data_IF_185526119818
#
_entry.id   IF_185526119818
#
_cell.length_a   1.000
_cell.length_b   1.000
_cell.length_c   1.000
_cell.angle_alpha   90.00
_cell.angle_beta   90.00
_cell.angle_gamma   90.00
#
_symmetry.space_group_name_H-M   'P 1'
#
loop_
_entity.id
_entity.type
_entity.pdbx_description
1 polymer ?
#
# COMPACT_ATOMS: atom_id res chain seq x y z
N UNK A 1 12.33 -5.22 -12.05
CA UNK A 1 12.21 -6.59 -11.70
C UNK A 1 11.07 -6.71 -10.51
N UNK A 2 11.13 -6.19 -9.66
CA UNK A 2 10.00 -6.07 -8.53
C UNK A 2 8.52 -6.09 -8.83
N UNK A 3 8.02 -5.30 -10.04
CA UNK A 3 6.45 -4.97 -10.10
C UNK A 3 6.21 -5.97 -10.96
N UNK A 4 6.96 -6.68 -11.96
CA UNK A 4 6.62 -7.90 -13.00
C UNK A 4 6.07 -9.27 -12.36
N UNK A 5 6.22 -9.14 -11.03
CA UNK A 5 5.45 -10.04 -10.21
C UNK A 5 3.64 -9.81 -9.93
N UNK A 6 3.47 -8.83 -9.54
CA UNK A 6 2.52 -8.65 -9.48
C UNK A 6 1.13 -8.29 -10.26
N UNK A 7 1.98 -8.17 -11.88
CA UNK A 7 1.28 -8.58 -13.50
C UNK A 7 0.07 -9.95 -13.09
N UNK A 8 0.60 -10.93 -12.51
CA UNK A 8 -0.03 -12.30 -12.92
C UNK A 8 -0.80 -12.66 -11.42
N UNK A 9 -0.80 -12.05 -10.66
CA UNK A 9 -1.61 -12.01 -9.26
C UNK A 9 -3.25 -10.97 -9.18
N UNK A 10 -2.82 -9.59 -10.25
CA UNK A 10 -3.76 -8.93 -10.93
C UNK A 10 -5.01 -9.93 -11.68
N UNK A 11 -4.31 -10.73 -12.65
CA UNK A 11 -5.32 -11.42 -13.25
C UNK A 11 -6.18 -12.43 -13.08
N UNK A 12 -5.69 -13.00 -11.91
CA UNK A 12 -5.75 -13.65 -11.23
C UNK A 12 -6.81 -13.85 -9.87
N UNK A 13 -6.62 -12.58 -9.20
CA UNK A 13 -7.49 -11.58 -8.35
C UNK A 13 -8.62 -11.09 -9.02
N UNK A 14 -9.01 -10.75 -10.14
CA UNK A 14 -9.60 -10.52 -11.24
C UNK A 14 -10.90 -11.59 -11.40
N UNK A 15 -9.86 -12.98 -11.48
CA UNK A 15 -10.95 -14.43 -11.70
C UNK A 15 -11.31 -14.88 -10.41
N UNK A 16 -10.79 -14.54 -8.56
CA UNK A 16 -11.61 -14.40 -8.21
C UNK A 16 -13.25 -13.80 -7.74
N UNK A 17 -13.28 -12.79 -8.29
CA UNK A 17 -14.57 -11.80 -7.77
C UNK A 17 -14.75 -11.47 -6.58
N UNK A 18 -13.64 -11.18 -5.84
CA UNK A 18 -13.37 -10.77 -4.77
C UNK A 18 -13.95 -9.02 -4.46
N UNK A 19 -14.65 -8.24 -3.83
CA UNK A 19 -15.33 -7.53 -3.43
C UNK A 19 -13.68 -6.52 -3.14
N UNK A 20 -14.21 -5.56 -3.70
CA UNK A 20 -13.18 -4.35 -3.55
C UNK A 20 -13.79 -2.54 -3.84
N UNK A 21 -12.79 -1.58 -2.97
CA UNK A 21 -13.35 -0.62 -3.64
C UNK A 21 -13.07 0.17 -5.13
N UNK A 22 -14.03 0.30 -5.87
CA UNK A 22 -13.40 0.41 -7.47
C UNK A 22 -13.39 1.83 -7.23
N UNK A 23 -13.45 3.11 -6.52
CA UNK A 23 -13.20 4.49 -6.34
C UNK A 23 -11.47 4.35 -6.36
N UNK A 24 -11.57 4.15 -4.98
CA UNK A 24 -10.11 3.97 -4.75
C UNK A 24 -8.99 3.50 -5.84
N UNK A 25 -9.39 2.04 -6.49
CA UNK A 25 -8.58 1.87 -7.34
C UNK A 25 -8.13 2.86 -8.72
N UNK A 26 -9.25 3.22 -9.24
CA UNK A 26 -9.80 4.16 -9.97
C UNK A 26 -8.80 5.44 -9.94
N UNK A 27 -8.76 6.24 -8.79
CA UNK A 27 -8.32 7.42 -8.16
C UNK A 27 -7.13 6.79 -7.95
N UNK A 28 -6.81 6.54 -7.03
CA UNK A 28 -5.21 5.73 -6.75
C UNK A 28 -4.43 5.61 -8.07
N UNK A 29 -4.64 4.84 -8.92
CA UNK A 29 -4.15 4.66 -10.38
C UNK A 29 -3.98 5.73 -10.98
N UNK A 30 -5.01 6.67 -11.13
CA UNK A 30 -5.21 8.15 -11.87
C UNK A 30 -3.63 9.10 -10.83
N UNK A 31 -3.69 9.21 -9.88
CA UNK A 31 -2.70 9.85 -8.95
C UNK A 31 -1.20 8.80 -9.41
N UNK A 32 -1.42 7.81 -8.93
CA UNK A 32 0.09 6.74 -9.07
C UNK A 32 0.80 7.14 -10.71
N UNK A 33 -0.05 6.71 -11.99
CA UNK A 33 0.93 6.88 -12.89
C UNK A 33 1.28 8.19 -12.86
N UNK A 34 1.15 8.97 -12.57
CA UNK A 34 1.98 10.94 -12.75
C UNK A 34 3.46 10.45 -11.68
N UNK A 35 2.88 9.88 -10.43
CA UNK A 35 3.66 9.82 -9.45
C UNK A 35 4.93 8.98 -9.67
N UNK A 36 4.47 7.64 -10.61
CA UNK A 36 5.55 7.20 -11.09
C UNK A 36 6.79 7.06 -11.92
N UNK A 37 5.88 8.12 -12.81
CA UNK A 37 7.09 8.73 -13.81
C UNK A 37 7.75 9.67 -13.12
N UNK A 38 7.30 10.79 -12.08
CA UNK A 38 8.08 11.16 -11.84
C UNK A 38 9.12 10.54 -10.76
N UNK A 39 8.92 9.83 -10.20
CA UNK A 39 9.54 8.44 -9.82
C UNK A 39 10.88 8.52 -10.19
N UNK A 40 10.09 7.56 -11.13
CA UNK A 40 11.02 7.12 -12.38
C UNK A 40 12.20 7.87 -13.17
N UNK A 41 12.22 8.82 -13.53
CA UNK A 41 12.88 9.87 -14.14
C UNK A 41 14.02 10.60 -12.66
N UNK A 42 13.21 11.12 -11.73
CA UNK A 42 13.74 12.26 -10.81
C UNK A 42 14.41 11.60 -9.69
N UNK A 43 13.68 10.63 -9.53
CA UNK A 43 13.81 10.08 -7.51
C UNK A 43 14.46 8.45 -7.76
N UNK A 44 14.48 7.64 -8.44
CA UNK A 44 15.25 6.51 -9.17
C UNK A 44 16.62 6.67 -9.24
N UNK A 45 17.34 7.54 -9.99
CA UNK A 45 18.48 7.44 -10.67
C UNK A 45 19.22 8.00 -9.44
N UNK A 46 18.83 8.81 -8.21
CA UNK A 46 19.40 9.69 -6.73
C UNK A 46 19.67 8.54 -6.20
N UNK A 47 19.30 7.54 -5.89
CA UNK A 47 19.24 6.45 -5.22
C UNK A 47 20.85 5.04 -5.82
N UNK A 48 21.24 4.85 -4.53
CA UNK A 48 22.26 3.86 -4.86
C UNK A 48 21.70 2.21 -4.69
N UNK A 49 21.99 1.21 -5.39
CA UNK A 49 20.91 0.16 -4.58
C UNK A 49 21.06 -0.28 -3.17
N UNK A 50 21.77 0.01 -2.38
CA UNK A 50 21.60 0.13 -0.56
C UNK A 50 20.67 0.93 -0.39
N UNK A 51 20.79 2.49 -0.89
CA UNK A 51 19.81 3.28 -0.21
C UNK A 51 18.03 2.71 -0.78
N UNK A 52 17.72 2.12 -1.89
CA UNK A 52 16.81 1.66 -1.96
C UNK A 52 16.63 0.83 -1.35
N UNK A 53 17.19 -0.24 -1.22
CA UNK A 53 17.11 -1.39 -0.33
C UNK A 53 16.47 -0.88 2.02
N UNK A 54 17.61 -0.32 1.75
CA UNK A 54 17.07 1.06 3.05
C UNK A 54 15.63 1.66 3.30
N UNK A 55 15.45 2.00 2.24
CA UNK A 55 13.89 3.00 2.01
C UNK A 55 12.92 1.67 1.62
N UNK A 56 13.24 0.49 1.20
CA UNK A 56 11.82 -0.31 1.28
C UNK A 56 11.59 -0.89 3.01
N UNK A 57 12.60 -1.72 3.01
CA UNK A 57 12.46 -1.72 4.46
C UNK A 57 11.90 -0.46 5.32
N UNK A 58 12.65 0.16 5.86
CA UNK A 58 12.25 1.24 6.46
C UNK A 58 10.75 2.09 6.18
N UNK A 59 10.26 2.11 4.79
CA UNK A 59 8.49 2.20 4.84
C UNK A 59 7.73 1.19 5.04
N UNK A 60 8.73 -0.33 4.80
CA UNK A 60 7.60 -1.34 5.11
C UNK A 60 7.52 -1.71 6.88
N UNK A 61 8.55 -1.02 7.55
CA UNK A 61 8.59 -1.15 8.81
C UNK A 61 7.51 -0.02 9.48
N UNK A 62 7.91 0.96 8.57
CA UNK A 62 6.55 2.25 9.22
C UNK A 62 5.33 2.39 9.03
N UNK A 63 5.18 1.17 7.89
CA UNK A 63 4.00 0.71 7.53
C UNK A 63 3.36 -0.95 8.86
N UNK A 64 4.38 -1.62 9.33
CA UNK A 64 4.18 -2.25 10.41
C UNK A 64 3.83 -1.86 11.43
N UNK A 65 4.14 -0.56 12.02
CA UNK A 65 3.79 0.30 12.90
C UNK A 65 1.97 0.61 12.23
N UNK A 66 1.63 1.33 11.71
CA UNK A 66 0.57 1.46 11.38
C UNK A 66 -0.46 0.89 11.06
N UNK A 67 -0.09 -0.80 11.13
CA UNK A 67 -1.16 -1.78 11.43
C UNK A 67 -0.89 -2.06 12.53
N UNK A 68 -0.10 -1.27 13.62
CA UNK A 68 0.07 -1.69 14.86
C UNK A 68 -0.89 -1.02 15.93
N UNK A 69 -1.08 0.31 15.18
CA UNK A 69 -2.03 1.29 15.82
C UNK A 69 -3.22 0.86 15.11
N UNK A 70 -3.50 -0.06 14.37
CA UNK A 70 -5.25 -0.04 13.73
C UNK A 70 -5.50 -1.18 14.88
N UNK A 71 -4.63 -2.18 14.59
CA UNK A 71 -5.23 -3.10 15.83
C UNK A 71 -5.28 -3.22 17.05
N UNK A 72 -4.54 -2.16 17.61
CA UNK A 72 -5.00 -1.34 19.24
C UNK A 72 -6.41 -0.92 19.20
N UNK A 73 -6.69 -0.37 18.18
CA UNK A 73 -8.19 -0.14 18.58
C UNK A 73 -8.79 -0.88 18.20
N UNK A 74 -9.03 -1.79 19.28
CA UNK A 74 -10.02 -3.16 19.04
C UNK A 74 -11.64 -2.89 18.39
N UNK A 75 -11.85 -1.78 19.33
CA UNK A 75 -13.52 -1.43 19.27
C UNK A 75 -14.07 -0.79 18.35
N UNK A 76 -13.28 -0.41 17.04
CA UNK A 76 -13.80 0.40 15.60
C UNK A 76 -15.12 0.12 14.92
N UNK A 77 -15.97 0.54 14.64
CA UNK A 77 -16.79 0.14 13.03
C UNK A 77 -16.03 0.51 12.14
N UNK A 78 -15.60 -0.53 11.16
CA UNK A 78 -15.29 -0.69 10.01
C UNK A 78 -15.99 -0.85 8.71
N UNK A 79 -16.02 -0.14 8.13
CA UNK A 79 -16.71 0.07 7.04
C UNK A 79 -16.05 -0.94 5.79
N UNK A 80 -17.19 -1.58 5.07
CA UNK A 80 -16.82 -2.33 3.54
C UNK A 80 -16.64 -1.47 2.65
N UNK A 81 -17.12 -0.24 2.34
CA UNK A 81 -16.80 0.93 1.61
C UNK A 81 -16.65 2.39 2.01
N UNK A 82 -16.18 3.45 1.46
CA UNK A 82 -15.77 4.34 2.03
C UNK A 82 -16.93 4.97 1.85
N UNK A 83 -17.50 5.51 3.99
CA UNK A 83 -18.98 5.76 3.60
C UNK A 83 -18.85 7.14 3.28
N UNK A 84 -20.17 7.83 2.95
CA UNK A 84 -20.23 9.16 2.53
C UNK A 84 -18.87 9.78 1.09
N UNK A 85 -19.01 8.85 0.02
CA UNK A 85 -17.85 9.97 -0.48
C UNK A 85 -17.98 10.80 -0.91
N UNK A 86 -17.45 11.87 -1.02
CA UNK A 86 -16.92 13.55 -0.94
C UNK A 86 -15.93 13.72 -2.20
N UNK A 87 -15.87 14.46 -2.82
CA UNK A 87 -14.75 15.41 -3.53
C UNK A 87 -13.66 15.43 -2.95
N UNK A 88 -13.10 15.67 -1.74
CA UNK A 88 -11.91 15.93 -0.57
C UNK A 88 -11.66 14.61 -0.27
N UNK A 89 -12.58 13.59 0.12
CA UNK A 89 -11.87 12.24 -0.10
C UNK A 89 -11.68 11.40 -1.29
N UNK A 90 -11.62 11.58 -2.30
CA UNK A 90 -11.26 11.64 -3.81
C UNK A 90 -9.93 12.45 -3.99
N UNK A 91 -9.81 13.61 -3.86
CA UNK A 91 -8.24 14.11 -3.78
C UNK A 91 -7.48 13.67 -2.99
N UNK A 92 -7.96 13.17 -1.52
CA UNK A 92 -6.74 12.43 -0.67
C UNK A 92 -6.21 11.17 -1.31
N UNK A 93 -7.32 10.06 -1.96
CA UNK A 93 -6.70 9.08 -2.45
C UNK A 93 -5.87 9.35 -4.01
N UNK A 94 -6.18 10.95 -4.70
CA UNK A 94 -5.29 11.20 -5.48
C UNK A 94 -3.87 11.30 -5.17
N UNK A 95 -3.58 12.13 -4.19
CA UNK A 95 -2.51 12.66 -4.00
C UNK A 95 -1.97 11.49 -3.33
N UNK A 96 -2.17 10.87 -2.20
CA UNK A 96 -1.57 9.53 -1.98
C UNK A 96 -1.45 8.67 -2.91
N UNK A 97 -1.98 8.44 -4.02
CA UNK A 97 -1.97 7.90 -5.09
C UNK A 97 -0.35 8.38 -5.71
N UNK A 98 -0.28 10.04 -5.88
CA UNK A 98 0.87 10.56 -6.41
C UNK A 98 1.75 10.53 -5.24
N UNK A 99 1.78 10.09 -4.42
CA UNK A 99 3.25 9.44 -3.11
C UNK A 99 3.44 8.42 -3.05
N UNK A 100 2.83 7.72 -3.00
CA UNK A 100 2.62 5.96 -3.52
C UNK A 100 2.94 5.27 -4.85
N UNK A 101 2.88 6.14 -5.71
CA UNK A 101 3.92 5.89 -7.29
C UNK A 101 4.67 6.33 -7.01
N UNK A 102 5.58 7.70 -6.82
CA UNK A 102 6.94 7.74 -6.16
C UNK A 102 7.60 7.04 -5.34
N UNK A 103 7.08 6.40 -4.40
CA UNK A 103 7.52 5.20 -3.74
C UNK A 103 7.38 3.57 -4.06
N UNK A 104 6.47 3.43 -5.28
CA UNK A 104 6.62 2.50 -6.18
C UNK A 104 7.63 2.29 -7.24
N UNK A 105 8.06 3.60 -7.90
CA UNK A 105 9.16 3.78 -8.72
C UNK A 105 10.59 3.51 -8.11
N UNK A 106 10.89 3.36 -6.85
CA UNK A 106 12.51 2.69 -6.14
C UNK A 106 11.97 1.69 -5.52
N UNK A 107 11.17 1.96 -4.98
CA UNK A 107 10.57 0.60 -3.71
C UNK A 107 10.33 -0.46 -4.79
N UNK A 108 9.32 -0.63 -5.61
CA UNK A 108 8.57 -1.49 -5.59
C UNK A 108 7.18 -2.00 -5.21
N UNK A 109 7.14 -1.57 -4.30
CA UNK A 109 5.48 -1.71 -3.34
C UNK A 109 5.43 -0.45 -2.60
N UNK A 110 5.03 0.87 -3.34
CA UNK A 110 5.04 1.68 -2.48
C UNK A 110 3.35 2.32 -2.66
N UNK A 111 2.53 1.91 -3.48
CA UNK A 111 1.54 2.51 -3.79
C UNK A 111 0.85 1.57 -2.70
N UNK A 112 0.66 0.05 -2.87
CA UNK A 112 -0.24 -0.88 -2.24
C UNK A 112 -0.15 -0.38 -0.54
N UNK A 113 0.94 0.23 0.16
CA UNK A 113 1.15 0.81 1.12
C UNK A 113 0.64 1.89 1.83
N UNK A 114 0.76 3.05 0.70
CA UNK A 114 0.13 4.10 0.81
C UNK A 114 -1.36 4.40 0.78
N UNK A 115 -2.31 3.75 -0.04
CA UNK A 115 -3.40 3.08 -0.43
C UNK A 115 -3.84 2.54 0.55
N UNK A 116 -3.51 1.35 1.08
CA UNK A 116 -3.69 0.32 2.62
C UNK A 116 -3.51 1.19 3.49
N UNK A 117 -3.01 1.79 4.19
CA UNK A 117 -2.81 2.98 4.93
C UNK A 117 -3.63 4.08 5.34
N UNK A 118 -4.20 4.89 3.85
CA UNK A 118 -5.04 5.49 3.88
C UNK A 118 -6.52 5.12 4.27
N UNK A 119 -6.73 4.07 3.40
CA UNK A 119 -8.47 3.47 3.20
C UNK A 119 -8.46 2.81 4.85
N UNK A 120 -7.72 2.49 5.34
CA UNK A 120 -7.73 1.18 6.59
C UNK A 120 -7.68 2.54 7.77
N UNK A 121 -6.70 3.31 7.85
CA UNK A 121 -6.84 4.43 9.01
C UNK A 121 -7.44 5.33 9.03
N UNK A 122 -7.36 6.56 7.80
CA UNK A 122 -8.00 7.58 7.87
C UNK A 122 -9.67 7.23 7.20
N UNK A 123 -10.31 6.23 6.52
CA UNK A 123 -11.60 5.63 6.07
C UNK A 123 -11.92 4.45 6.51
N UNK A 124 -11.40 4.07 7.87
CA UNK A 124 -11.91 3.16 8.86
C UNK A 124 -12.41 1.66 7.63
N UNK A 125 -12.01 1.77 6.38
CA UNK A 125 -12.37 0.56 5.57
C UNK A 125 -11.95 -0.64 6.30
N UNK A 126 -12.06 -1.96 5.85
CA UNK A 126 -12.18 -3.23 6.95
C UNK A 126 -11.10 -3.83 6.17
N UNK A 127 -9.52 -4.23 6.63
CA UNK A 127 -8.66 -4.55 5.99
C UNK A 127 -9.11 -5.97 4.87
N UNK A 128 -10.67 -6.71 5.13
CA UNK A 128 -10.79 -7.32 4.36
C UNK A 128 -11.13 -6.89 2.74
N UNK A 129 -11.78 -5.95 2.46
CA UNK A 129 -12.08 -5.08 1.70
C UNK A 129 -10.55 -3.81 1.01
N UNK A 130 -9.94 -3.73 2.13
CA UNK A 130 -8.64 -3.19 1.83
C UNK A 130 -7.48 -4.02 1.12
N UNK A 131 -7.47 -5.40 1.73
CA UNK A 131 -5.98 -5.97 0.56
C UNK A 131 -6.92 -6.45 -0.35
N UNK A 132 -7.59 -6.61 -0.86
CA UNK A 132 -8.22 -7.32 -1.96
C UNK A 132 -7.94 -5.59 -3.23
N UNK A 133 -8.46 -4.48 -2.62
CA UNK A 133 -8.26 -3.31 -3.15
C UNK A 133 -6.78 -3.01 -3.70
N UNK A 134 -5.72 -2.81 -3.31
CA UNK A 134 -4.49 -2.59 -3.43
C UNK A 134 -4.07 -3.74 -3.58
N UNK A 135 -4.16 -5.23 -4.06
CA UNK A 135 -3.15 -5.89 -4.62
C UNK A 135 -4.03 -5.99 -5.91
N UNK A 136 -5.39 -5.23 -6.57
CA UNK A 136 -5.77 -5.01 -7.61
C UNK A 136 -4.88 -3.81 -8.24
N UNK A 137 -5.07 -2.65 -7.52
CA UNK A 137 -4.33 -1.35 -7.82
C UNK A 137 -2.49 -1.44 -8.04
N UNK A 138 -2.33 -2.32 -6.82
CA UNK A 138 -0.92 -2.56 -7.29
C UNK A 138 -0.64 -3.78 -8.76
N UNK A 139 -1.42 -4.71 -8.90
CA UNK A 139 -1.23 -5.20 -9.82
C UNK A 139 -1.32 -4.19 -11.48
N UNK A 140 -1.87 -3.55 -11.53
CA UNK A 140 -2.39 -2.33 -12.24
C UNK A 140 -1.38 -1.64 -12.50
N UNK A 141 -0.49 -0.93 -11.55
CA UNK A 141 0.68 -0.14 -11.65
C UNK A 141 2.03 -0.84 -11.77
N UNK A 142 2.05 -2.22 -11.50
CA UNK A 142 3.34 -3.08 -11.78
C UNK A 142 3.12 -3.34 -13.25
N UNK A 143 1.85 -3.33 -13.93
CA UNK A 143 2.05 -3.37 -15.18
C UNK A 143 2.43 -2.39 -16.22
N UNK A 144 2.15 -1.12 -15.27
CA UNK A 144 2.17 -0.27 -16.21
C UNK A 144 3.41 0.24 -16.17
N UNK A 145 4.14 0.14 -14.64
CA UNK A 145 5.59 0.81 -14.43
C UNK A 145 6.84 -0.73 -15.21
N UNK A 146 6.29 -1.96 -15.24
CA UNK A 146 6.70 -2.99 -16.03
C UNK A 146 6.71 -2.53 -17.83
N UNK A 147 6.14 -1.81 -18.18
CA UNK A 147 5.80 -1.28 -19.66
C UNK A 147 6.84 -0.04 -19.96
N UNK A 148 6.51 0.46 -18.84
CA UNK A 148 6.98 1.37 -19.12
C UNK A 148 9.08 1.99 -18.67
N UNK A 149 9.39 1.20 -18.23
CA UNK A 149 10.75 0.73 -17.87
C UNK A 149 10.84 -0.06 -19.00
N UNK A 150 10.61 -0.91 -19.83
CA UNK A 150 10.28 -1.91 -20.55
C UNK A 150 10.59 -1.22 -21.77
N UNK A 151 9.35 -0.83 -22.34
CA UNK A 151 9.97 0.41 -23.78
C UNK A 151 9.84 1.51 -23.62
N UNK A 152 10.38 2.46 -23.02
CA UNK A 152 10.54 3.88 -22.87
C UNK A 152 11.90 4.01 -22.29
N UNK A 153 12.19 3.37 -21.14
CA UNK A 153 13.73 3.35 -20.60
C UNK A 153 14.80 2.38 -21.29
N UNK A 154 14.72 1.31 -22.30
CA UNK A 154 15.12 0.88 -22.94
C UNK A 154 16.19 -0.52 -22.30
N UNK A 155 16.50 0.01 -21.16
CA UNK A 155 17.35 -0.31 -19.91
C UNK A 155 16.61 -2.49 -19.65
N UNK A 156 16.56 -3.21 -20.38
CA UNK A 156 16.11 -4.59 -19.90
C UNK A 156 17.52 -5.51 -20.74
N UNK A 157 18.34 -5.48 -19.87
CA UNK A 157 19.18 -6.77 -19.58
C UNK A 157 18.74 -8.48 -19.63
N UNK A 158 19.29 -8.55 -20.39
CA UNK A 158 18.66 -9.80 -20.77
C UNK A 158 18.77 -10.93 -19.44
N UNK A 159 19.67 -10.94 -18.30
CA UNK A 159 19.09 -11.08 -16.85
C UNK A 159 18.01 -11.13 -15.94
N UNK A 160 17.72 -9.98 -16.59
CA UNK A 160 16.56 -9.33 -15.90
C UNK A 160 14.77 -9.91 -16.95
N UNK A 161 15.00 -10.64 -17.67
CA UNK A 161 13.69 -11.05 -18.67
C UNK A 161 14.23 -12.84 -18.07
N UNK A 162 15.26 -13.26 -17.57
CA UNK A 162 15.40 -14.68 -16.62
C UNK A 162 14.54 -15.15 -15.77
N UNK A 163 15.14 -13.46 -14.87
CA UNK A 163 14.65 -13.59 -13.56
C UNK A 163 13.08 -13.10 -13.35
N UNK A 164 12.87 -12.72 -14.48
CA UNK A 164 11.41 -12.17 -14.70
C UNK A 164 10.58 -13.64 -15.21
N UNK A 165 11.03 -14.25 -16.09
CA UNK A 165 10.23 -15.66 -16.48
C UNK A 165 10.11 -16.48 -15.02
N UNK A 166 11.29 -16.70 -14.52
CA UNK A 166 11.34 -17.60 -13.21
C UNK A 166 9.96 -17.34 -12.18
N UNK A 167 10.19 -15.77 -11.37
CA UNK A 167 9.21 -15.25 -10.90
C UNK A 167 7.85 -14.90 -10.74
N UNK A 168 7.61 -15.31 -12.70
CA UNK A 168 6.20 -15.14 -13.34
C UNK A 168 5.07 -16.10 -12.28
N UNK A 169 5.43 -17.42 -12.23
CA UNK A 169 4.50 -18.56 -12.11
C UNK A 169 4.22 -18.92 -10.38
N UNK A 170 5.35 -18.09 -9.84
CA UNK A 170 5.53 -18.08 -8.19
C UNK A 170 4.19 -16.98 -7.98
N UNK A 171 4.47 -15.60 -8.65
CA UNK A 171 3.76 -14.61 -8.21
C UNK A 171 2.28 -14.73 -8.44
N UNK A 172 1.79 -15.66 -9.86
CA UNK A 172 0.69 -16.04 -10.19
C UNK A 172 -0.14 -16.75 -9.30
N UNK A 173 0.41 -17.54 -8.66
CA UNK A 173 -0.29 -18.75 -7.66
C UNK A 173 -0.31 -18.00 -6.04
N UNK A 174 1.15 -16.82 -6.06
CA UNK A 174 1.04 -16.53 -4.47
C UNK A 174 0.27 -15.18 -4.30
N UNK A 175 0.16 -14.62 -5.07
CA UNK A 175 -0.83 -13.31 -4.98
C UNK A 175 -2.06 -13.36 -4.68
N UNK A 176 -2.67 -14.56 -5.53
CA UNK A 176 -4.20 -15.21 -5.19
C UNK A 176 -4.23 -15.90 -3.93
N UNK A 177 -3.31 -16.87 -3.70
CA UNK A 177 -3.45 -17.49 -2.53
C UNK A 177 -2.97 -16.59 -1.03
N UNK A 178 -2.55 -15.57 -1.43
CA UNK A 178 -1.98 -14.89 -0.58
C UNK A 178 -3.38 -13.43 0.23
N UNK A 179 -3.61 -12.88 -1.30
CA UNK A 179 -5.01 -12.36 -1.19
C UNK A 179 -6.46 -13.25 -0.52
N UNK A 180 -6.41 -14.04 -0.89
CA UNK A 180 -7.53 -15.35 -0.31
C UNK A 180 -7.71 -15.59 1.06
N UNK A 181 -6.35 -15.80 1.15
CA UNK A 181 -5.36 -16.47 2.65
C UNK A 181 -6.34 -15.22 3.54
N UNK A 182 -5.94 -13.70 3.47
CA UNK A 182 -5.80 -12.44 4.15
C UNK A 182 -7.45 -11.77 3.89
N UNK A 183 -8.12 -12.59 3.41
CA UNK A 183 -9.51 -11.92 3.11
C UNK A 183 -10.04 -13.09 4.03
N UNK A 184 -10.03 -14.17 4.71
CA UNK A 184 -10.85 -15.36 5.48
C UNK A 184 -9.82 -15.15 6.72
N UNK A 185 -8.48 -14.67 6.89
CA UNK A 185 -8.02 -15.06 8.11
C UNK A 185 -8.77 -13.27 9.14
N UNK A 186 -8.45 -13.95 10.13
CA UNK A 186 -8.80 -13.11 11.27
C UNK A 186 -7.69 -12.03 11.77
N UNK A 187 -8.12 -10.43 11.64
CA UNK A 187 -7.24 -9.57 11.37
C UNK A 187 -5.32 -9.23 11.73
N UNK A 188 -5.99 -9.65 13.28
CA UNK A 188 -4.96 -10.29 13.81
C UNK A 188 -3.57 -10.87 13.92
N UNK A 189 -4.47 -12.21 12.66
CA UNK A 189 -3.56 -13.05 11.71
C UNK A 189 -2.71 -12.59 11.01
N UNK A 190 -2.89 -11.86 10.25
CA UNK A 190 -2.76 -11.05 9.12
C UNK A 190 -1.68 -10.51 9.43
N UNK A 191 -1.87 -9.22 10.41
CA UNK A 191 -0.82 -8.52 11.08
C UNK A 191 0.35 -9.08 11.73
N UNK A 192 0.06 -10.11 12.30
CA UNK A 192 1.17 -10.87 12.98
C UNK A 192 1.76 -11.47 11.89
N UNK A 193 1.50 -11.88 10.57
CA UNK A 193 2.55 -12.43 9.76
C UNK A 193 3.15 -11.24 9.11
N UNK A 194 2.74 -10.18 9.15
CA UNK A 194 3.17 -8.87 8.54
C UNK A 194 4.49 -8.72 9.48
N UNK A 195 4.09 -8.44 10.45
CA UNK A 195 5.29 -8.31 11.99
C UNK A 195 6.78 -9.26 11.66
N UNK A 196 6.17 -10.65 11.60
CA UNK A 196 7.17 -11.11 11.51
C UNK A 196 7.84 -10.84 10.34
N UNK A 197 6.85 -11.06 8.77
CA UNK A 197 7.91 -10.70 7.52
C UNK A 197 8.86 -9.35 8.06
N UNK A 198 8.43 -8.47 8.32
CA UNK A 198 9.42 -7.34 8.75
C UNK A 198 10.26 -7.32 9.38
N UNK A 199 9.96 -8.05 10.72
CA UNK A 199 11.26 -8.24 11.57
C UNK A 199 11.72 -9.02 10.73
N UNK A 200 11.72 -9.97 10.27
CA UNK A 200 13.00 -10.73 9.31
C UNK A 200 13.72 -9.81 8.38
N UNK A 201 12.85 -9.05 7.63
CA UNK A 201 13.35 -8.38 6.49
C UNK A 201 14.10 -6.47 7.20
N UNK A 202 13.98 -6.39 8.27
CA UNK A 202 14.82 -5.68 9.15
C UNK A 202 15.98 -6.08 9.59
N UNK A 203 15.99 -7.09 10.32
CA UNK A 203 16.95 -8.14 10.76
C UNK A 203 17.80 -8.41 9.83
N UNK A 204 17.45 -8.72 8.45
CA UNK A 204 18.38 -9.50 7.17
C UNK A 204 18.93 -8.54 6.32
N UNK A 205 18.18 -7.18 6.95
CA UNK A 205 19.08 -5.73 5.93
C UNK A 205 20.42 -5.57 7.45
N UNK A 206 20.39 -5.67 8.58
CA UNK A 206 20.53 -5.40 9.53
C UNK A 206 22.32 -6.22 9.93
N UNK A 207 21.93 -7.62 9.13
CA UNK A 207 23.20 -8.59 8.96
C UNK A 207 23.85 -8.49 7.63
N UNK A 208 23.67 -7.18 6.67
CA UNK A 208 24.39 -7.13 5.52
C UNK A 208 25.30 -6.22 6.31
N UNK A 209 25.62 -5.75 7.34
CA UNK A 209 26.72 -4.60 7.91
C UNK A 209 26.39 -3.29 7.13
N UNK A 210 24.84 -2.64 7.23
CA UNK A 210 25.08 -1.34 6.41
C UNK A 210 26.09 -0.59 7.58
N UNK A 211 26.50 0.75 6.46
CA UNK A 211 26.84 1.77 6.96
C UNK A 211 26.23 2.30 8.36
N UNK A 212 26.81 2.85 9.07
CA UNK A 212 25.86 3.65 10.22
C UNK A 212 25.30 5.05 10.17
N UNK A 213 25.09 5.55 8.63
CA UNK A 213 24.82 6.42 8.22
C UNK A 213 23.49 6.37 7.35
N UNK A 214 23.31 5.19 6.92
CA UNK A 214 21.96 4.49 6.28
C UNK A 214 21.40 3.45 7.49
N UNK A 215 21.70 3.25 8.34
CA UNK A 215 21.06 2.99 9.98
C UNK A 215 20.37 3.91 10.58
N UNK A 216 20.67 5.71 10.32
CA UNK A 216 20.61 6.42 10.96
C UNK A 216 19.23 7.12 10.22
N UNK A 217 19.82 7.30 9.10
CA UNK A 217 18.83 7.78 7.94
C UNK A 217 17.57 6.61 7.71
N UNK A 218 17.71 5.23 8.34
CA UNK A 218 16.42 4.02 7.93
C UNK A 218 15.49 4.55 9.27
N UNK A 219 16.30 4.75 10.45
CA UNK A 219 15.67 4.90 11.04
C UNK A 219 14.64 6.49 11.44
N UNK A 220 15.52 7.44 11.21
CA UNK A 220 14.56 8.51 11.28
C UNK A 220 13.65 8.73 10.37
N UNK A 221 13.36 7.94 9.15
CA UNK A 221 12.12 7.79 7.93
C UNK A 221 10.97 7.30 8.50
N UNK A 222 11.98 5.88 10.10
CA UNK A 222 10.57 4.81 10.89
C UNK A 222 9.79 5.77 11.70
N UNK A 223 10.83 6.44 12.28
CA UNK A 223 10.24 7.37 13.29
C UNK A 223 9.45 8.90 12.88
N UNK A 224 9.38 9.03 11.59
CA UNK A 224 8.64 9.80 10.92
C UNK A 224 7.26 9.42 9.90
N UNK A 225 7.50 8.11 9.73
CA UNK A 225 6.57 7.47 9.41
C UNK A 225 5.73 6.52 10.67
N UNK A 226 6.38 6.76 11.32
CA UNK A 226 5.44 6.00 12.74
C UNK A 226 4.53 7.69 13.40
N UNK A 227 5.57 8.76 13.42
CA UNK A 227 4.65 9.79 13.67
C UNK A 227 3.46 10.31 12.70
N UNK A 228 3.98 10.42 11.00
CA UNK A 228 2.70 10.24 10.32
C UNK A 228 1.94 9.68 10.45
N UNK A 229 2.01 8.03 10.50
CA UNK A 229 0.69 7.29 10.90
C UNK A 229 0.01 7.41 11.74
N UNK A 230 0.62 7.73 13.05
CA UNK A 230 0.21 7.88 14.18
C UNK A 230 -1.27 9.79 13.87
N UNK A 231 -0.83 10.53 13.23
CA UNK A 231 -1.55 11.50 13.01
C UNK A 231 -2.54 11.39 12.09
N UNK A 232 -2.31 10.79 10.99
CA UNK A 232 -3.40 9.93 9.72
C UNK A 232 -4.64 9.22 11.14
N UNK A 233 -4.17 8.09 11.73
CA UNK A 233 -5.47 7.52 12.12
C UNK A 233 -5.94 8.48 13.73
N UNK A 234 -5.05 9.73 13.57
CA UNK A 234 -5.90 10.50 14.95
C UNK A 234 -7.06 11.27 13.95
N UNK A 235 -6.60 11.80 12.97
CA UNK A 235 -7.46 12.36 11.58
C UNK A 235 -8.80 11.39 11.30
N UNK A 236 -8.26 9.85 11.14
CA UNK A 236 -9.19 8.72 10.97
C UNK A 236 -10.13 8.62 12.25
N UNK A 237 -10.24 8.82 13.05
CA UNK A 237 -10.99 8.85 14.52
C UNK A 237 -11.65 10.40 14.80
N UNK A 238 -10.86 11.39 14.21
CA UNK A 238 -12.63 12.55 14.38
C UNK A 238 -12.95 12.21 13.47
N UNK A 239 -12.86 12.28 11.88
CA UNK A 239 -13.55 12.08 10.59
C UNK A 239 -14.73 10.92 10.97
N UNK A 240 -14.98 9.82 11.81
CA UNK A 240 -15.67 8.93 11.89
C UNK A 240 -16.40 9.84 13.36
N UNK A 241 -16.15 10.55 14.14
CA UNK A 241 -16.69 11.12 14.72
C UNK A 241 -18.09 11.80 14.12
N UNK A 242 -17.72 12.78 13.44
CA UNK A 242 -18.60 13.32 12.28
C UNK A 242 -19.08 12.45 11.52
N UNK A 243 -19.45 11.38 11.27
CA UNK A 243 -19.62 11.00 10.36
C UNK A 243 -20.92 10.25 10.91
N UNK A 244 -20.71 9.88 12.45
CA UNK A 244 -21.70 9.11 13.21
C UNK A 244 -22.47 10.04 13.56
N UNK A 245 -22.08 11.24 13.90
CA UNK A 245 -22.78 12.90 14.31
C UNK A 245 -23.80 12.92 13.21
N UNK A 246 -23.11 12.92 12.03
CA UNK A 246 -24.26 13.45 10.91
C UNK A 246 -25.08 12.31 10.79
N UNK A 247 -24.90 11.02 10.71
CA UNK A 247 -25.76 10.09 10.49
C UNK A 247 -26.83 9.95 11.57
N UNK A 248 -26.90 10.52 12.80
CA UNK A 248 -27.47 10.55 13.88
C UNK A 248 -28.71 11.83 13.78
N UNK A 249 -28.05 12.68 13.05
CA UNK A 249 -28.66 13.81 12.95
C UNK A 249 -29.70 14.20 11.79
N UNK A 250 -29.12 12.81 10.67
CA UNK A 250 -30.32 13.06 9.80
C UNK A 250 -31.20 11.74 9.73
N UNK A 251 -31.01 10.97 10.91
CA UNK A 251 -31.87 9.47 11.54
C UNK A 251 -32.89 10.86 12.31
N UNK A 252 -32.82 11.48 12.97
CA UNK A 252 -33.73 12.47 14.33
C UNK A 252 -34.37 13.61 13.53
N UNK A 253 -33.72 14.09 11.89
CA UNK A 253 -34.45 14.87 10.91
C UNK A 253 -35.61 13.65 10.21
N UNK A 254 -35.46 12.65 10.08
CA UNK A 254 -36.55 11.62 9.22
C UNK A 254 -37.40 11.09 10.55
N UNK A 255 -37.16 11.14 11.66
CA UNK A 255 -38.00 10.66 12.95
C UNK A 255 -38.99 11.96 12.98
N UNK A 256 -39.02 13.52 12.87
CA UNK A 256 -39.80 14.43 12.63
C UNK A 256 -40.58 14.48 11.72
N UNK A 257 -40.45 14.42 10.90
CA UNK A 257 -41.47 13.81 9.65
C UNK A 257 -42.23 12.90 9.83
#
# INVERSE_FOLDING_TARGET
>A
MRQARMTSALVCVLFMKVKFEHRAVIIGCLGAVPGFIIGVHYIDPLFSGAQKKMLFVSIWTAFAFALGILNAQKKRSTFREIPEFCAWKGWVLFFTGIIGGIFDAFAGSGIDICIFSVITLLFRVTEKTATPTTVVLKGVIAVFGFYYRAVMMGDIDIMAWRYFSVTVPISACGGPIGSFIGSNLHRQLVASFVYILETFALVGFLLTNPGLDLIVVGALIIIGGFVFFFFVSKAGASLMQTVIENEKQKQLEKAQI
#
